data_IF_932772898313
#
_entry.id   IF_932772898313
#
_cell.length_a   1.000
_cell.length_b   1.000
_cell.length_c   1.000
_cell.angle_alpha   90.00
_cell.angle_beta   90.00
_cell.angle_gamma   90.00
#
_symmetry.space_group_name_H-M   'P 1'
#
loop_
_entity.id
_entity.type
_entity.pdbx_description
1 polymer ?
#
# COMPACT_ATOMS: atom_id res chain seq x y z
N UNK A 1 -47.98 17.78 -44.63
CA UNK A 1 -48.74 17.29 -45.22
C UNK A 1 -48.17 15.70 -45.40
N UNK A 2 -49.30 14.67 -45.02
CA UNK A 2 -49.01 13.17 -44.85
C UNK A 2 -47.75 12.84 -43.94
N UNK A 3 -48.26 12.13 -42.88
CA UNK A 3 -48.84 10.92 -42.15
C UNK A 3 -48.82 9.64 -42.89
N UNK A 4 -48.02 8.59 -42.25
CA UNK A 4 -48.52 6.76 -42.40
C UNK A 4 -47.60 6.56 -41.45
N UNK A 5 -48.64 6.30 -39.73
CA UNK A 5 -48.36 5.24 -39.46
C UNK A 5 -48.57 3.67 -39.62
N UNK A 6 -48.08 2.51 -39.16
CA UNK A 6 -48.28 1.41 -38.78
C UNK A 6 -47.23 0.64 -38.52
N UNK A 7 -47.04 -0.28 -37.71
CA UNK A 7 -48.45 -1.08 -36.64
C UNK A 7 -47.46 -2.15 -35.96
N UNK A 8 -47.09 -2.60 -34.64
CA UNK A 8 -48.10 -3.38 -34.11
C UNK A 8 -47.31 -5.06 -34.49
N UNK A 9 -46.34 -5.63 -34.06
CA UNK A 9 -46.69 -7.35 -33.89
C UNK A 9 -45.63 -7.44 -32.79
N UNK A 10 -46.63 -8.38 -31.53
CA UNK A 10 -45.94 -8.80 -30.21
C UNK A 10 -45.89 -10.05 -30.49
N UNK A 11 -44.56 -10.97 -29.95
CA UNK A 11 -44.92 -12.20 -29.83
C UNK A 11 -44.06 -12.63 -28.68
N UNK A 12 -45.12 -12.94 -27.91
CA UNK A 12 -44.77 -13.98 -26.53
C UNK A 12 -44.64 -15.32 -27.08
N UNK A 13 -43.68 -15.61 -26.42
CA UNK A 13 -43.33 -17.72 -26.28
C UNK A 13 -43.25 -17.95 -25.22
N UNK A 14 -44.27 -18.21 -24.54
CA UNK A 14 -43.57 -19.33 -22.98
C UNK A 14 -43.53 -20.42 -23.44
N UNK A 15 -43.01 -21.40 -23.29
CA UNK A 15 -42.46 -22.81 -23.24
C UNK A 15 -41.77 -23.00 -21.56
N UNK A 16 -42.38 -23.50 -20.91
CA UNK A 16 -43.10 -24.73 -20.18
C UNK A 16 -41.24 -25.85 -19.76
N UNK A 17 -41.19 -25.51 -18.46
CA UNK A 17 -40.37 -26.74 -17.60
C UNK A 17 -40.83 -28.43 -18.26
N UNK A 18 -39.87 -28.95 -17.88
CA UNK A 18 -40.01 -29.81 -17.24
C UNK A 18 -37.92 -30.56 -16.11
N UNK A 19 -38.76 -30.58 -14.79
CA UNK A 19 -37.61 -31.10 -13.90
C UNK A 19 -37.95 -32.65 -14.07
N UNK A 20 -36.79 -33.58 -14.11
CA UNK A 20 -36.44 -35.14 -13.75
C UNK A 20 -35.09 -34.80 -12.92
N UNK A 21 -35.38 -35.16 -11.77
CA UNK A 21 -34.24 -35.49 -10.45
C UNK A 21 -33.12 -36.41 -10.68
N UNK A 22 -32.83 -36.29 -9.74
CA UNK A 22 -32.19 -37.43 -8.89
C UNK A 22 -30.46 -38.27 -9.49
N UNK A 23 -29.57 -37.95 -8.79
CA UNK A 23 -27.89 -38.22 -9.12
C UNK A 23 -26.96 -37.83 -8.07
N UNK A 24 -27.06 -38.23 -6.79
CA UNK A 24 -25.71 -38.06 -5.65
C UNK A 24 -24.45 -38.53 -6.69
N UNK A 25 -23.48 -37.94 -6.30
CA UNK A 25 -22.31 -38.18 -6.93
C UNK A 25 -21.24 -37.23 -6.42
N UNK A 26 -20.54 -37.47 -5.36
CA UNK A 26 -19.46 -37.00 -4.94
C UNK A 26 -18.52 -36.94 -5.73
N UNK A 27 -18.44 -35.63 -6.22
CA UNK A 27 -16.64 -36.27 -7.34
C UNK A 27 -15.70 -35.21 -7.03
N UNK A 28 -14.62 -34.85 -6.45
CA UNK A 28 -13.50 -33.45 -6.08
C UNK A 28 -13.11 -33.02 -7.25
N UNK A 29 -12.82 -31.61 -6.76
CA UNK A 29 -12.67 -30.62 -7.42
C UNK A 29 -10.56 -30.78 -7.53
N UNK A 30 -10.73 -31.38 -8.83
CA UNK A 30 -9.17 -31.85 -8.38
C UNK A 30 -8.36 -29.86 -8.70
N UNK A 31 -7.68 -29.79 -7.92
CA UNK A 31 -6.80 -27.91 -8.05
C UNK A 31 -5.94 -28.30 -9.71
N UNK A 32 -5.85 -27.29 -10.37
CA UNK A 32 -5.11 -27.81 -11.32
C UNK A 32 -3.76 -26.73 -10.52
N UNK A 33 -3.24 -26.78 -9.86
CA UNK A 33 -1.69 -26.59 -9.92
C UNK A 33 -1.11 -27.64 -9.33
N UNK A 34 -0.18 -28.35 -10.75
CA UNK A 34 0.29 -29.42 -10.11
C UNK A 34 1.93 -28.87 -11.77
N UNK A 35 2.95 -28.58 -10.94
CA UNK A 35 3.96 -27.88 -11.93
C UNK A 35 5.09 -28.68 -10.61
N UNK A 36 5.58 -29.43 -11.10
CA UNK A 36 7.27 -30.27 -11.02
C UNK A 36 7.99 -29.67 -10.29
N UNK A 37 8.18 -30.90 -9.24
CA UNK A 37 9.37 -30.52 -8.21
C UNK A 37 10.88 -30.91 -9.09
N UNK A 38 11.75 -30.12 -8.59
CA UNK A 38 12.86 -31.00 -9.27
C UNK A 38 13.50 -31.65 -7.44
N UNK A 39 14.31 -32.82 -7.91
CA UNK A 39 14.41 -33.55 -6.50
C UNK A 39 15.28 -32.78 -5.45
N UNK A 40 15.40 -33.25 -4.13
CA UNK A 40 15.43 -33.56 -2.97
C UNK A 40 17.32 -33.02 -3.17
N UNK A 41 17.69 -31.98 -2.53
CA UNK A 41 18.62 -32.00 -1.83
C UNK A 41 18.73 -31.84 0.15
N UNK A 42 19.00 -32.69 0.64
CA UNK A 42 18.28 -32.63 2.20
C UNK A 42 19.76 -31.50 3.03
N UNK A 43 18.49 -30.30 2.63
CA UNK A 43 19.67 -29.46 4.00
C UNK A 43 18.77 -29.34 5.40
N UNK A 44 19.41 -30.10 6.26
CA UNK A 44 18.77 -29.95 7.67
C UNK A 44 18.22 -28.33 7.71
N UNK A 45 17.00 -28.33 7.85
CA UNK A 45 16.38 -27.31 8.40
C UNK A 45 16.29 -27.37 9.86
N UNK A 46 17.04 -26.57 10.54
CA UNK A 46 17.01 -26.18 12.00
C UNK A 46 15.55 -25.35 11.95
N UNK A 47 14.74 -26.22 12.18
CA UNK A 47 13.54 -25.49 12.85
C UNK A 47 13.79 -25.40 14.36
N UNK A 48 14.03 -23.65 14.42
CA UNK A 48 13.80 -23.36 16.13
C UNK A 48 12.77 -23.06 16.32
N UNK A 49 12.13 -24.10 17.00
CA UNK A 49 10.82 -23.87 17.80
C UNK A 49 11.27 -22.68 19.19
N UNK A 50 11.27 -21.65 18.91
CA UNK A 50 10.92 -21.01 19.95
C UNK A 50 9.94 -21.71 21.37
N UNK A 51 10.91 -22.21 21.96
CA UNK A 51 9.95 -22.21 23.45
C UNK A 51 9.55 -23.41 24.14
N UNK A 52 10.48 -24.19 24.92
CA UNK A 52 9.69 -25.12 25.69
C UNK A 52 10.81 -25.33 26.73
N UNK A 53 10.55 -23.82 27.24
CA UNK A 53 11.27 -24.23 29.39
C UNK A 53 10.34 -24.81 29.92
N UNK A 54 9.48 -26.28 30.52
CA UNK A 54 8.77 -26.55 30.49
C UNK A 54 8.77 -26.46 32.64
N UNK A 55 8.14 -25.82 32.85
CA UNK A 55 7.41 -26.10 34.21
C UNK A 55 6.03 -26.80 34.29
N UNK A 56 5.72 -28.38 34.07
CA UNK A 56 4.07 -28.62 34.75
C UNK A 56 4.39 -28.33 35.61
N UNK A 57 3.18 -27.62 36.49
CA UNK A 57 1.76 -27.95 37.37
C UNK A 57 0.27 -27.57 36.85
N UNK A 58 -0.24 -28.57 37.04
CA UNK A 58 -1.63 -28.16 36.34
C UNK A 58 -2.22 -27.34 36.92
N UNK A 59 -2.79 -26.03 35.94
CA UNK A 59 -3.82 -25.49 35.88
C UNK A 59 -4.30 -24.66 34.70
N UNK A 60 -5.66 -24.92 34.75
CA UNK A 60 -6.43 -24.29 33.10
C UNK A 60 -5.71 -22.80 33.46
N UNK A 61 -4.56 -22.42 32.76
CA UNK A 61 -4.18 -21.24 33.31
C UNK A 61 -3.71 -20.37 31.77
N UNK A 62 -3.91 -19.49 31.36
CA UNK A 62 -3.36 -18.56 30.76
C UNK A 62 -1.96 -19.07 29.54
N UNK A 63 -2.47 -19.19 28.43
CA UNK A 63 -0.95 -19.34 27.53
C UNK A 63 0.17 -18.41 27.54
N UNK A 64 0.13 -17.48 28.54
CA UNK A 64 0.93 -15.96 28.51
C UNK A 64 1.54 -16.67 29.37
N UNK A 65 3.37 -16.67 29.45
CA UNK A 65 4.42 -16.84 29.85
C UNK A 65 4.24 -15.66 30.87
N UNK A 66 3.99 -14.18 30.74
CA UNK A 66 4.54 -13.33 31.51
C UNK A 66 3.05 -13.42 32.67
N UNK A 67 1.64 -13.79 32.52
CA UNK A 67 1.02 -13.79 33.19
C UNK A 67 1.27 -13.92 34.49
N UNK A 68 2.09 -14.59 35.09
CA UNK A 68 2.44 -15.00 36.66
C UNK A 68 3.29 -13.92 37.08
N UNK A 69 4.61 -12.81 36.61
CA UNK A 69 4.52 -11.52 37.15
C UNK A 69 4.68 -10.48 36.51
N UNK A 70 3.69 -10.58 35.44
CA UNK A 70 3.12 -9.32 35.15
C UNK A 70 2.25 -8.10 35.85
N UNK A 71 3.08 -6.99 36.37
CA UNK A 71 2.35 -6.49 37.19
C UNK A 71 1.18 -5.05 36.58
N UNK A 72 2.02 -5.28 35.30
CA UNK A 72 0.52 -3.95 34.55
C UNK A 72 0.91 -4.71 32.91
N UNK A 73 0.58 -4.34 31.85
CA UNK A 73 0.28 -4.28 30.12
C UNK A 73 -0.26 -3.27 29.58
N UNK A 74 0.23 -2.75 28.93
CA UNK A 74 -0.67 -1.84 28.25
C UNK A 74 -0.49 -2.31 26.17
N UNK A 75 -1.58 -2.14 25.39
CA UNK A 75 -1.16 -2.59 24.16
C UNK A 75 -0.37 -1.25 23.51
N UNK A 76 -0.32 -1.62 22.57
CA UNK A 76 0.59 -0.04 21.80
C UNK A 76 0.12 -0.72 20.33
N UNK A 77 -0.23 0.29 19.94
CA UNK A 77 -0.19 0.37 18.27
C UNK A 77 0.36 0.55 17.23
N UNK A 78 0.72 -0.14 16.52
CA UNK A 78 1.14 1.05 14.73
C UNK A 78 1.12 2.29 14.70
N UNK A 79 2.20 2.91 14.35
CA UNK A 79 2.20 4.48 13.94
C UNK A 79 1.02 4.16 12.74
N UNK A 80 -0.05 5.24 12.58
CA UNK A 80 -1.08 5.15 11.53
C UNK A 80 -0.19 6.17 10.25
N UNK A 81 -0.92 5.45 9.10
CA UNK A 81 -0.61 6.00 7.98
C UNK A 81 -2.20 6.57 7.07
N UNK A 82 -1.71 7.89 6.94
CA UNK A 82 -2.61 8.99 6.38
C UNK A 82 -1.72 8.98 5.00
N UNK A 83 -2.54 8.33 3.83
CA UNK A 83 -2.25 8.20 2.22
C UNK A 83 -3.16 8.92 1.49
N UNK A 84 -2.52 9.91 0.94
CA UNK A 84 -3.12 10.73 -0.25
C UNK A 84 -2.57 9.91 -1.65
N UNK A 85 -3.29 9.34 -2.77
CA UNK A 85 -2.66 8.97 -3.93
C UNK A 85 -3.18 10.44 -4.64
N UNK A 86 -2.23 11.00 -5.66
CA UNK A 86 -2.40 11.52 -6.71
C UNK A 86 -2.18 10.55 -8.20
N UNK A 87 -3.18 10.50 -9.10
CA UNK A 87 -3.32 9.64 -9.88
C UNK A 87 -3.34 10.78 -11.34
N UNK A 88 -2.74 10.47 -12.29
CA UNK A 88 -2.29 11.32 -13.34
C UNK A 88 -3.62 10.81 -14.67
N UNK A 89 -4.34 11.34 -14.79
CA UNK A 89 -5.30 11.22 -15.97
C UNK A 89 -5.13 12.17 -17.22
N UNK A 90 -4.04 12.74 -17.08
CA UNK A 90 -4.10 13.52 -18.76
C UNK A 90 -3.59 12.02 -19.51
N UNK A 91 -3.62 12.78 -20.95
CA UNK A 91 -3.93 12.41 -22.27
C UNK A 91 -2.60 11.43 -22.67
N UNK A 92 -1.74 11.39 -22.42
CA UNK A 92 -0.33 10.64 -22.26
C UNK A 92 -0.71 9.14 -21.47
N UNK A 93 -1.33 8.93 -20.26
CA UNK A 93 -1.75 8.07 -19.65
C UNK A 93 -2.71 6.84 -20.91
N UNK A 94 -3.53 7.65 -21.49
CA UNK A 94 -4.38 6.52 -22.39
C UNK A 94 -3.15 6.74 -23.94
N UNK A 95 -2.10 7.14 -23.95
CA UNK A 95 -1.10 6.79 -24.89
C UNK A 95 -1.30 8.25 -26.17
N UNK A 96 -1.72 9.34 -25.67
CA UNK A 96 -1.96 10.32 -26.82
C UNK A 96 -1.14 11.44 -26.27
N UNK A 97 -0.05 11.98 -27.38
CA UNK A 97 0.71 12.55 -27.57
C UNK A 97 0.66 14.03 -27.52
N UNK A 98 -1.09 14.73 -27.12
CA UNK A 98 -1.53 15.83 -27.23
C UNK A 98 -1.88 16.35 -28.74
N UNK A 99 -1.65 15.69 -29.93
CA UNK A 99 -2.09 15.65 -31.46
C UNK A 99 -2.47 14.25 -31.75
N UNK A 100 -2.03 13.74 -31.53
CA UNK A 100 -2.61 12.49 -31.68
C UNK A 100 -2.34 10.65 -31.14
N UNK A 101 -2.80 9.82 -31.21
CA UNK A 101 -2.43 8.71 -30.34
C UNK A 101 -1.44 7.85 -30.77
N UNK A 102 -0.31 7.06 -29.93
CA UNK A 102 1.01 6.64 -30.44
C UNK A 102 0.25 5.40 -30.96
N UNK A 103 1.26 4.52 -31.90
CA UNK A 103 1.07 3.36 -32.30
C UNK A 103 1.08 2.07 -31.20
N UNK A 104 0.74 1.85 -30.91
CA UNK A 104 0.94 0.39 -30.01
C UNK A 104 1.16 0.87 -28.98
N UNK A 105 0.51 1.88 -28.41
CA UNK A 105 0.25 2.73 -26.32
C UNK A 105 -0.88 2.05 -26.26
N UNK A 106 -1.97 1.89 -27.32
CA UNK A 106 -3.48 1.43 -26.91
C UNK A 106 -3.53 -0.17 -26.83
N UNK A 107 -4.39 -0.53 -26.35
CA UNK A 107 -4.73 -2.16 -26.23
C UNK A 107 -6.32 -1.71 -25.89
N UNK A 108 -7.07 -3.27 -26.30
CA UNK A 108 -8.21 -3.71 -25.99
C UNK A 108 -8.85 -3.41 -24.50
N UNK A 109 -9.28 -2.72 -23.59
CA UNK A 109 -9.39 -2.67 -22.58
C UNK A 109 -10.49 -3.39 -21.86
N UNK A 110 -10.23 -4.77 -20.90
CA UNK A 110 -10.87 -5.61 -20.45
C UNK A 110 -12.25 -4.72 -19.62
N UNK A 111 -12.21 -3.95 -19.02
CA UNK A 111 -12.55 -3.27 -18.01
C UNK A 111 -14.05 -2.26 -19.21
N UNK A 112 -13.67 -1.99 -20.82
CA UNK A 112 -14.35 -1.10 -21.48
C UNK A 112 -14.75 -1.75 -22.70
N UNK A 113 -14.99 -3.54 -22.73
CA UNK A 113 -15.35 -4.04 -23.89
C UNK A 113 -15.49 -2.67 -25.25
N UNK A 114 -14.51 -3.24 -26.23
CA UNK A 114 -15.08 -2.66 -27.74
C UNK A 114 -13.56 -0.97 -27.89
N UNK A 115 -13.44 -0.85 -26.66
CA UNK A 115 -12.33 0.46 -26.22
C UNK A 115 -11.26 -0.04 -26.64
N UNK A 116 -10.47 0.70 -27.20
CA UNK A 116 -9.07 0.72 -27.10
C UNK A 116 -8.90 1.59 -25.69
N UNK A 117 -7.84 1.23 -25.03
CA UNK A 117 -7.13 2.16 -24.10
C UNK A 117 -5.77 2.44 -23.67
N UNK A 118 -4.93 3.47 -22.99
CA UNK A 118 -3.38 3.40 -23.25
C UNK A 118 -3.04 2.30 -21.95
N UNK A 119 -2.38 1.70 -22.34
CA UNK A 119 -1.72 0.40 -21.76
C UNK A 119 -1.52 1.13 -20.29
N UNK A 120 -0.94 2.31 -19.95
CA UNK A 120 -0.26 2.81 -18.88
C UNK A 120 -2.24 2.98 -17.90
N UNK A 121 -2.27 3.56 -18.61
CA UNK A 121 -3.54 3.48 -17.75
C UNK A 121 -4.17 2.56 -17.24
N UNK A 122 -4.43 1.48 -18.12
CA UNK A 122 -4.87 0.12 -18.08
C UNK A 122 -3.90 -0.36 -17.03
N UNK A 123 -2.69 -0.60 -16.55
CA UNK A 123 -2.07 -0.79 -15.76
C UNK A 123 -1.89 -0.45 -14.43
N UNK A 124 -2.09 1.05 -13.90
CA UNK A 124 -2.80 1.36 -12.85
C UNK A 124 -3.78 1.35 -12.63
N UNK A 125 -4.75 1.49 -13.28
CA UNK A 125 -6.24 1.20 -12.42
C UNK A 125 -6.13 -0.25 -12.28
N UNK A 126 -6.00 -1.42 -12.81
CA UNK A 126 -5.88 -2.62 -12.42
C UNK A 126 -5.07 -2.98 -10.56
N UNK A 127 -4.17 -2.41 -11.44
CA UNK A 127 -3.28 -2.64 -10.12
C UNK A 127 -3.86 -1.58 -8.96
N UNK A 128 -3.98 -0.41 -8.70
CA UNK A 128 -4.85 -0.06 -8.02
C UNK A 128 -6.32 -0.54 -7.30
N UNK A 129 -7.00 -1.05 -8.32
CA UNK A 129 -7.87 -1.94 -8.06
C UNK A 129 -7.25 -3.20 -7.24
N UNK A 130 -6.64 -4.03 -7.34
CA UNK A 130 -6.30 -5.15 -6.94
C UNK A 130 -5.64 -4.50 -5.38
N UNK A 131 -4.80 -3.70 -4.90
CA UNK A 131 -4.08 -3.12 -3.91
C UNK A 131 -5.73 -2.82 -2.83
N UNK A 132 -6.37 -1.80 -3.23
CA UNK A 132 -7.89 -1.69 -2.76
C UNK A 132 -8.80 -3.17 -2.32
N UNK A 133 -8.48 -3.83 -3.26
CA UNK A 133 -9.13 -5.54 -2.87
C UNK A 133 -8.38 -6.10 -1.82
N UNK A 134 -7.26 -6.01 -1.79
CA UNK A 134 -6.17 -6.71 -0.71
C UNK A 134 -6.30 -5.95 0.55
N UNK A 135 -6.62 -4.62 0.64
CA UNK A 135 -7.09 -3.62 1.74
C UNK A 135 -7.90 -4.11 2.41
N UNK A 136 -9.08 -4.42 1.45
CA UNK A 136 -10.68 -4.64 1.64
C UNK A 136 -10.81 -6.15 2.12
N UNK A 137 -9.96 -6.70 1.76
CA UNK A 137 -9.59 -8.59 2.26
C UNK A 137 -8.97 -8.69 3.78
N UNK A 138 -8.12 -7.61 3.69
CA UNK A 138 -7.20 -7.39 4.94
C UNK A 138 -7.00 -6.42 5.73
N UNK A 139 -8.42 -5.84 6.15
CA UNK A 139 -7.98 -4.24 7.12
C UNK A 139 -6.63 -4.34 7.85
N UNK A 140 -6.34 -3.06 7.13
CA UNK A 140 -5.41 -2.73 8.35
C UNK A 140 -5.73 -1.05 9.21
N UNK A 141 -5.97 -1.72 10.54
CA UNK A 141 -6.96 0.03 11.20
C UNK A 141 -5.74 0.88 11.44
N UNK A 142 -4.14 0.56 10.79
CA UNK A 142 -3.63 1.63 11.14
C UNK A 142 -2.97 2.64 9.71
N UNK A 143 -4.07 2.00 8.36
CA UNK A 143 -4.05 2.76 7.24
C UNK A 143 -5.24 3.44 6.91
N UNK A 144 -5.32 4.58 6.22
CA UNK A 144 -6.31 5.20 5.80
C UNK A 144 -5.86 5.76 4.54
N UNK A 145 -6.93 5.66 3.40
CA UNK A 145 -6.41 6.12 1.89
C UNK A 145 -7.19 6.90 1.74
N UNK A 146 -6.40 7.83 0.77
CA UNK A 146 -7.42 8.69 -0.28
C UNK A 146 -7.31 8.90 -1.50
N UNK A 147 -8.12 9.58 -2.67
CA UNK A 147 -7.66 9.46 -3.82
C UNK A 147 -7.86 10.64 -4.46
N UNK A 148 -6.73 11.44 -5.27
CA UNK A 148 -7.81 12.49 -6.31
C UNK A 148 -6.26 12.10 -7.87
N UNK A 149 -7.94 12.16 -8.37
CA UNK A 149 -7.26 12.40 -9.68
C UNK A 149 -7.59 12.91 -10.73
N UNK A 150 -6.29 13.62 -11.62
CA UNK A 150 -6.25 14.96 -11.82
C UNK A 150 -5.78 14.66 -13.58
N UNK A 151 -6.48 16.00 -14.20
CA UNK A 151 -5.88 16.24 -15.69
C UNK A 151 -6.64 18.07 -15.63
N UNK A 152 -6.07 18.55 -16.84
CA UNK A 152 -7.20 19.85 -16.71
C UNK A 152 -8.61 19.69 -17.10
N UNK A 153 -9.26 18.21 -17.71
CA UNK A 153 -10.53 18.17 -17.85
C UNK A 153 -11.02 17.48 -16.94
N UNK A 154 -10.29 16.15 -15.97
CA UNK A 154 -11.04 15.73 -15.54
C UNK A 154 -11.32 15.70 -13.79
N UNK A 155 -10.27 16.92 -13.57
CA UNK A 155 -10.53 17.60 -12.40
C UNK A 155 -10.10 19.10 -12.96
N UNK A 156 -10.97 20.07 -12.71
CA UNK A 156 -10.57 21.25 -12.68
C UNK A 156 -10.14 22.39 -11.17
N UNK A 157 -10.34 21.45 -10.19
CA UNK A 157 -9.85 22.27 -9.05
C UNK A 157 -8.88 21.54 -7.95
N UNK A 158 -7.76 21.85 -7.78
CA UNK A 158 -6.67 21.10 -6.88
C UNK A 158 -6.81 21.24 -5.63
N UNK A 159 -8.11 21.04 -5.04
CA UNK A 159 -8.07 21.07 -3.51
C UNK A 159 -9.48 20.48 -3.75
N UNK A 160 -9.81 19.82 -4.87
CA UNK A 160 -10.79 19.04 -4.47
C UNK A 160 -10.35 17.71 -4.83
N UNK A 161 -10.71 16.97 -3.57
CA UNK A 161 -10.37 15.34 -3.02
C UNK A 161 -11.85 14.51 -3.74
N UNK A 162 -11.11 13.70 -4.64
CA UNK A 162 -12.00 12.50 -5.34
C UNK A 162 -12.83 11.67 -4.29
N UNK A 163 -11.84 11.30 -3.82
CA UNK A 163 -12.14 10.09 -2.74
C UNK A 163 -11.51 10.75 -1.38
N UNK A 164 -11.95 11.18 -0.13
CA UNK A 164 -11.52 11.64 1.04
C UNK A 164 -10.76 10.29 1.84
N UNK A 165 -9.80 10.52 2.29
CA UNK A 165 -9.14 9.92 3.21
C UNK A 165 -9.55 9.04 4.41
N UNK A 166 -9.87 7.91 4.49
CA UNK A 166 -10.83 7.09 5.39
C UNK A 166 -9.90 5.95 5.56
N UNK A 167 -10.61 5.10 6.34
CA UNK A 167 -10.26 3.81 6.66
C UNK A 167 -10.74 2.74 5.89
N UNK A 168 -9.28 1.82 4.75
CA UNK A 168 -10.10 0.98 3.98
C UNK A 168 -11.07 -0.42 3.85
N UNK A 169 -12.07 0.31 4.80
CA UNK A 169 -13.38 -0.70 4.57
C UNK A 169 -13.84 -1.11 2.91
N UNK A 170 -15.27 -2.21 3.01
CA UNK A 170 -15.70 -2.51 1.85
C UNK A 170 -16.39 -0.59 1.13
N UNK A 171 -17.05 -0.14 1.55
CA UNK A 171 -17.52 1.12 1.40
C UNK A 171 -15.98 1.89 1.16
N UNK A 172 -15.32 2.01 1.77
CA UNK A 172 -13.97 2.99 0.90
C UNK A 172 -13.38 2.64 -0.08
N UNK A 173 -13.14 1.26 -0.53
CA UNK A 173 -12.56 0.16 -1.23
C UNK A 173 -13.55 0.48 -2.44
N UNK A 174 -14.77 0.36 -2.20
CA UNK A 174 -15.94 0.08 -3.45
C UNK A 174 -15.77 1.98 -4.00
N UNK A 175 -15.63 2.98 -3.32
CA UNK A 175 -15.93 3.95 -3.66
C UNK A 175 -13.99 4.71 -4.61
N UNK A 176 -13.39 3.92 -3.81
CA UNK A 176 -12.08 3.95 -4.70
C UNK A 176 -12.06 3.53 -6.24
N UNK A 177 -12.41 2.10 -6.03
CA UNK A 177 -12.15 1.06 -7.27
C UNK A 177 -13.77 1.87 -8.15
N UNK A 178 -14.16 2.60 -7.94
CA UNK A 178 -15.71 3.41 -8.51
C UNK A 178 -14.93 4.84 -9.07
N UNK A 179 -14.04 5.52 -8.51
CA UNK A 179 -13.25 6.57 -8.80
C UNK A 179 -12.32 6.31 -10.33
N UNK A 180 -11.80 4.78 -10.71
CA UNK A 180 -11.13 4.52 -11.61
C UNK A 180 -11.59 3.74 -12.84
N UNK A 181 -13.08 3.28 -12.66
CA UNK A 181 -14.04 2.73 -13.49
C UNK A 181 -14.32 3.55 -14.54
N UNK A 182 -14.84 2.89 -15.52
CA UNK A 182 -14.94 3.38 -17.19
C UNK A 182 -16.23 3.64 -16.39
N UNK A 183 -16.99 5.12 -16.82
CA UNK A 183 -16.49 5.19 -18.71
C UNK A 183 -15.26 6.75 -17.85
N UNK A 184 -14.35 6.51 -16.78
CA UNK A 184 -13.63 7.34 -16.71
C UNK A 184 -12.34 7.08 -17.46
N UNK A 185 -11.44 8.22 -18.46
CA UNK A 185 -10.57 7.68 -19.36
C UNK A 185 -9.71 8.96 -19.63
N UNK A 186 -8.35 8.89 -18.98
CA UNK A 186 -7.41 10.07 -19.23
C UNK A 186 -7.82 11.11 -20.62
N UNK A 187 -7.57 12.24 -20.54
CA UNK A 187 -7.45 13.09 -21.14
C UNK A 187 -6.51 14.52 -21.00
N UNK A 188 -6.37 15.43 -21.80
CA UNK A 188 -5.94 16.51 -21.70
C UNK A 188 -4.89 16.90 -20.93
N UNK A 189 -3.80 18.39 -20.24
CA UNK A 189 -2.83 18.21 -19.66
C UNK A 189 -2.50 17.76 -18.00
N UNK A 190 -1.26 17.83 -18.24
CA UNK A 190 -0.62 17.10 -16.47
C UNK A 190 -0.50 18.61 -15.67
N UNK A 191 -1.41 19.19 -15.19
CA UNK A 191 -1.23 20.09 -13.96
C UNK A 191 -1.11 19.73 -12.75
N UNK A 192 0.12 19.03 -12.89
CA UNK A 192 1.00 18.31 -11.71
C UNK A 192 0.84 19.50 -10.25
N UNK A 193 1.59 20.19 -10.90
CA UNK A 193 2.06 21.16 -9.45
C UNK A 193 0.25 21.73 -8.59
N UNK A 194 -0.11 22.21 -9.65
CA UNK A 194 -1.55 22.65 -9.06
C UNK A 194 -2.05 21.39 -8.22
N UNK A 195 -2.05 20.23 -8.89
CA UNK A 195 -2.40 18.70 -7.98
C UNK A 195 -1.82 18.58 -6.70
N UNK A 196 -0.22 18.69 -6.71
CA UNK A 196 0.64 18.75 -5.52
C UNK A 196 -0.05 19.82 -4.47
N UNK A 197 -0.03 20.88 -4.98
CA UNK A 197 -0.30 21.60 -3.57
C UNK A 197 -1.67 21.73 -2.70
N UNK A 198 -2.46 21.09 -3.85
CA UNK A 198 -4.02 21.46 -3.48
C UNK A 198 -4.45 19.98 -2.67
N UNK A 199 -3.37 19.01 -2.91
CA UNK A 199 -3.52 17.86 -2.25
C UNK A 199 -2.72 17.80 -0.64
N UNK A 200 -1.58 18.50 -0.36
CA UNK A 200 -0.66 18.45 0.00
C UNK A 200 -1.47 19.55 1.44
N UNK A 201 -2.33 20.74 0.90
CA UNK A 201 -3.12 21.42 1.59
C UNK A 201 -4.16 20.58 2.33
N UNK A 202 -4.66 19.79 1.56
CA UNK A 202 -5.90 18.91 1.88
C UNK A 202 -5.11 17.91 3.09
N UNK A 203 -4.21 16.61 2.76
CA UNK A 203 -3.32 16.10 3.55
C UNK A 203 -3.00 16.63 4.45
N UNK A 204 -2.72 17.73 4.88
CA UNK A 204 -2.42 18.74 6.02
C UNK A 204 -3.37 18.67 6.86
N UNK A 205 -4.64 19.15 6.50
CA UNK A 205 -5.85 19.44 6.93
C UNK A 205 -6.70 18.20 7.42
N UNK A 206 -6.32 16.89 7.38
CA UNK A 206 -6.90 15.81 7.47
C UNK A 206 -6.94 15.56 9.18
N UNK A 207 -7.89 15.14 9.57
CA UNK A 207 -8.02 14.90 10.67
C UNK A 207 -8.36 13.62 11.56
N UNK A 208 -8.19 12.39 11.48
CA UNK A 208 -8.15 11.25 11.89
C UNK A 208 -9.67 10.85 12.87
N UNK A 209 -10.17 10.05 12.03
CA UNK A 209 -11.29 9.48 12.84
C UNK A 209 -11.36 7.80 13.23
N UNK A 210 -11.99 7.47 14.29
CA UNK A 210 -11.83 5.99 14.57
C UNK A 210 -12.37 5.24 13.22
N UNK A 211 -11.47 3.97 12.89
CA UNK A 211 -10.94 3.45 13.48
C UNK A 211 -9.30 3.89 13.66
N UNK A 212 -9.01 4.94 12.93
CA UNK A 212 -7.45 5.32 12.62
C UNK A 212 -7.23 6.15 13.78
N UNK A 213 -6.36 5.52 14.54
CA UNK A 213 -5.96 6.68 15.16
C UNK A 213 -5.19 7.85 14.98
N UNK A 214 -4.88 8.82 16.01
CA UNK A 214 -3.99 10.07 15.65
C UNK A 214 -2.60 9.74 15.68
N UNK A 215 -1.55 10.53 15.54
CA UNK A 215 -0.53 10.57 15.15
C UNK A 215 0.45 9.82 14.78
N UNK A 216 -0.04 9.67 13.65
CA UNK A 216 0.26 9.03 11.99
C UNK A 216 0.97 9.87 11.41
N UNK A 217 2.09 9.27 10.36
CA UNK A 217 2.68 9.71 9.03
C UNK A 217 1.76 10.05 8.02
N UNK A 218 2.22 11.55 7.54
CA UNK A 218 1.26 11.98 6.37
C UNK A 218 2.38 11.14 4.96
N UNK A 219 1.35 11.16 4.53
CA UNK A 219 1.93 10.61 3.19
C UNK A 219 1.50 10.75 1.43
N UNK A 220 2.18 11.35 0.41
CA UNK A 220 1.91 11.54 -0.12
C UNK A 220 2.36 10.54 -1.60
N UNK A 221 1.33 9.90 -2.25
CA UNK A 221 1.81 9.42 -3.67
C UNK A 221 1.69 9.48 -5.02
N UNK A 222 2.76 10.44 -5.50
CA UNK A 222 2.47 11.00 -7.10
C UNK A 222 2.53 10.17 -7.49
N UNK A 223 1.91 9.82 -8.69
CA UNK A 223 1.98 8.99 -10.21
C UNK A 223 1.50 9.31 -11.49
N UNK A 224 2.38 9.52 -12.26
CA UNK A 224 2.43 10.63 -13.23
C UNK A 224 3.39 10.19 -14.76
N UNK A 225 3.06 9.98 -15.98
CA UNK A 225 4.04 9.49 -16.82
C UNK A 225 3.96 10.84 -17.50
N UNK A 226 3.81 11.73 -17.29
CA UNK A 226 4.14 12.91 -18.01
C UNK A 226 5.06 14.39 -17.13
N UNK A 227 5.31 15.20 -17.86
CA UNK A 227 6.07 16.42 -17.91
C UNK A 227 5.21 17.06 -17.30
N UNK A 228 4.99 18.29 -15.75
CA UNK A 228 3.87 18.61 -15.49
C UNK A 228 3.63 19.87 -16.66
N UNK A 229 2.60 20.31 -16.94
CA UNK A 229 1.87 21.54 -17.75
C UNK A 229 1.70 22.45 -17.38
N UNK A 230 2.43 22.66 -16.00
CA UNK A 230 2.14 24.27 -15.21
C UNK A 230 3.72 24.09 -14.71
N UNK A 231 3.65 23.89 -13.42
CA UNK A 231 5.45 24.72 -12.96
C UNK A 231 5.87 23.35 -12.09
N UNK A 232 7.35 23.01 -13.31
CA UNK A 232 7.76 21.47 -12.76
C UNK A 232 8.91 22.04 -11.59
N UNK A 233 8.75 23.19 -11.45
CA UNK A 233 10.11 23.55 -10.47
C UNK A 233 9.33 23.84 -9.14
N UNK A 234 8.06 24.34 -9.03
CA UNK A 234 6.90 24.33 -8.12
C UNK A 234 6.47 23.03 -6.80
N UNK A 235 6.61 21.79 -8.16
CA UNK A 235 6.31 20.13 -7.89
C UNK A 235 7.46 20.54 -6.59
N UNK A 236 8.77 20.18 -7.19
CA UNK A 236 10.10 19.91 -6.14
C UNK A 236 9.45 20.71 -5.07
N UNK A 237 9.90 22.06 -5.16
CA UNK A 237 9.37 22.85 -4.32
C UNK A 237 8.71 22.92 -3.04
N UNK A 238 7.50 22.41 -3.88
CA UNK A 238 6.20 22.40 -3.01
C UNK A 238 6.24 21.00 -1.50
N UNK A 239 7.01 19.99 -2.68
CA UNK A 239 7.05 18.70 -1.65
C UNK A 239 8.52 18.98 -0.98
N UNK A 240 9.77 19.55 -1.04
CA UNK A 240 10.50 19.92 -0.07
C UNK A 240 10.20 20.80 1.33
N UNK A 241 9.57 21.53 1.08
CA UNK A 241 8.86 22.72 2.06
C UNK A 241 7.62 21.54 2.46
N UNK A 242 7.13 20.73 2.43
CA UNK A 242 5.75 19.67 2.86
C UNK A 242 6.75 18.97 3.79
N UNK A 243 7.80 18.48 3.20
CA UNK A 243 8.48 17.17 3.90
C UNK A 243 9.48 17.88 5.40
N UNK A 244 9.39 19.57 5.45
CA UNK A 244 10.26 20.13 6.61
C UNK A 244 8.61 20.95 6.97
N UNK A 245 7.64 21.41 6.89
CA UNK A 245 6.77 21.20 7.10
C UNK A 245 6.49 20.55 8.58
N UNK A 246 5.02 21.06 9.58
CA UNK A 246 4.50 20.54 10.54
C UNK A 246 3.07 20.86 10.44
N UNK A 247 2.28 19.54 10.04
CA UNK A 247 3.02 18.07 10.11
C UNK A 247 3.87 17.95 9.04
N UNK A 248 4.87 16.79 9.02
CA UNK A 248 5.76 16.38 7.84
C UNK A 248 5.19 15.57 7.08
N UNK A 249 5.21 16.09 5.59
CA UNK A 249 4.51 15.58 4.35
C UNK A 249 5.59 14.60 4.14
N UNK A 250 5.76 13.31 3.97
CA UNK A 250 6.55 12.69 2.66
C UNK A 250 6.16 12.13 1.57
N UNK A 251 6.57 12.19 0.71
CA UNK A 251 6.11 12.09 -0.60
C UNK A 251 7.12 11.08 -1.75
N UNK A 252 6.28 10.05 -2.14
CA UNK A 252 6.67 8.76 -2.90
C UNK A 252 6.28 9.74 -4.69
N UNK A 253 8.00 9.27 -5.16
CA UNK A 253 7.26 9.65 -6.56
C UNK A 253 7.17 8.33 -7.78
N UNK A 254 6.34 7.91 -8.62
CA UNK A 254 5.60 6.59 -9.03
C UNK A 254 5.76 7.31 -10.54
N UNK A 255 6.84 6.83 -11.57
CA UNK A 255 7.23 7.47 -12.23
C UNK A 255 6.51 6.08 -13.90
N UNK A 256 5.50 6.43 -14.46
CA UNK A 256 4.41 5.04 -15.18
C UNK A 256 5.25 6.14 -16.91
N UNK A 257 6.01 4.45 -17.04
CA UNK A 257 6.48 4.81 -18.06
C UNK A 257 7.14 4.13 -19.34
N UNK A 258 7.57 3.91 -20.40
CA UNK A 258 8.82 3.31 -21.10
C UNK A 258 10.39 3.69 -20.86
N UNK A 259 10.91 3.10 -20.70
CA UNK A 259 12.74 2.78 -20.96
C UNK A 259 13.25 2.73 -21.97
N UNK A 260 11.89 3.10 -23.37
CA UNK A 260 12.61 2.91 -24.92
C UNK A 260 12.40 4.64 -24.96
N UNK A 261 13.85 4.67 -25.64
CA UNK A 261 14.41 5.90 -26.22
C UNK A 261 13.42 6.43 -27.38
N UNK A 262 12.13 6.31 -27.18
CA UNK A 262 11.45 7.31 -27.91
C UNK A 262 10.78 8.30 -26.82
N UNK A 263 11.11 9.71 -27.34
CA UNK A 263 10.39 10.95 -26.43
C UNK A 263 9.07 11.03 -26.38
N UNK A 264 8.17 10.33 -27.37
CA UNK A 264 7.12 10.16 -27.16
C UNK A 264 6.44 9.45 -25.99
N UNK A 265 6.85 8.37 -25.86
CA UNK A 265 6.61 7.22 -24.31
C UNK A 265 7.37 7.30 -23.48
N UNK A 266 8.26 7.73 -23.65
CA UNK A 266 9.02 8.33 -22.04
C UNK A 266 8.73 9.06 -21.13
N UNK A 267 8.76 8.97 -19.83
CA UNK A 267 8.49 10.07 -18.48
C UNK A 267 9.80 10.96 -18.38
N UNK A 268 9.89 11.97 -17.92
CA UNK A 268 11.03 12.72 -17.52
C UNK A 268 11.36 11.62 -15.88
N UNK A 269 12.37 10.95 -16.55
CA UNK A 269 13.05 10.37 -15.52
C UNK A 269 13.84 10.72 -14.18
N UNK A 270 13.78 12.03 -14.77
CA UNK A 270 15.36 13.07 -14.00
C UNK A 270 14.07 13.38 -13.08
N UNK A 271 13.22 14.07 -13.39
CA UNK A 271 12.13 15.33 -12.88
C UNK A 271 11.76 13.96 -11.46
N UNK A 272 11.34 12.94 -12.26
CA UNK A 272 11.17 11.90 -10.84
C UNK A 272 12.03 12.00 -9.92
N UNK A 273 13.29 11.35 -10.03
CA UNK A 273 14.09 11.04 -8.83
C UNK A 273 14.26 12.67 -8.39
N UNK A 274 14.17 13.77 -8.78
CA UNK A 274 14.26 15.13 -7.69
C UNK A 274 12.63 15.07 -7.66
N UNK A 275 11.66 14.58 -7.74
CA UNK A 275 10.54 14.61 -6.34
C UNK A 275 10.71 13.71 -5.61
N UNK A 276 11.60 12.38 -5.65
CA UNK A 276 11.69 11.22 -4.97
C UNK A 276 12.38 11.89 -3.75
N UNK A 277 13.57 12.67 -3.87
CA UNK A 277 14.67 13.13 -3.23
C UNK A 277 13.81 14.72 -2.28
N UNK A 278 13.31 15.14 -3.27
CA UNK A 278 12.31 16.75 -2.29
C UNK A 278 11.60 16.08 -1.22
N UNK A 279 10.48 14.54 -1.70
CA UNK A 279 9.64 13.73 -0.78
C UNK A 279 10.18 13.35 0.20
N UNK A 280 11.63 13.02 0.09
CA UNK A 280 12.07 12.47 1.29
C UNK A 280 11.96 10.89 1.03
N UNK A 281 12.18 10.63 0.21
CA UNK A 281 11.31 8.90 -0.14
C UNK A 281 12.78 8.30 -1.21
N UNK A 282 13.92 8.91 -1.56
CA UNK A 282 14.25 8.72 -2.60
C UNK A 282 14.94 7.18 -2.03
N UNK A 283 15.15 6.04 -2.85
CA UNK A 283 15.74 4.78 -2.83
C UNK A 283 17.21 5.00 -2.15
N UNK A 284 17.65 4.37 -1.31
CA UNK A 284 19.03 4.58 -0.55
C UNK A 284 20.12 4.13 -1.65
N UNK A 285 21.29 5.03 -2.08
CA UNK A 285 22.19 4.63 -2.92
C UNK A 285 21.68 4.76 -4.19
N UNK A 286 20.39 5.75 -4.65
CA UNK A 286 20.38 5.71 -5.78
C UNK A 286 21.01 6.73 -6.51
N UNK A 287 20.86 6.81 -8.22
CA UNK A 287 21.92 7.79 -8.60
C UNK A 287 20.78 8.89 -8.64
N UNK A 288 21.16 9.97 -8.43
CA UNK A 288 20.37 11.43 -8.50
C UNK A 288 19.56 11.91 -9.92
N UNK A 289 20.94 11.59 -10.54
CA UNK A 289 20.71 11.96 -12.00
C UNK A 289 20.34 10.64 -13.16
N UNK A 290 19.87 9.75 -12.38
CA UNK A 290 19.32 8.94 -13.30
C UNK A 290 18.34 9.06 -14.44
N UNK A 291 18.43 9.02 -15.39
CA UNK A 291 17.50 9.10 -16.90
C UNK A 291 18.44 8.93 -17.95
N UNK A 292 17.26 9.99 -19.34
CA UNK A 292 18.10 10.22 -20.37
C UNK A 292 19.62 10.01 -21.07
N UNK A 293 20.27 10.53 -20.33
CA UNK A 293 21.70 10.57 -20.13
C UNK A 293 22.95 9.63 -19.47
N UNK A 294 22.09 9.03 -18.41
CA UNK A 294 22.63 8.42 -17.01
C UNK A 294 21.85 7.34 -16.43
N UNK A 295 21.90 6.01 -16.84
CA UNK A 295 21.11 5.00 -16.38
C UNK A 295 21.75 4.04 -15.72
N UNK A 296 23.16 4.45 -15.21
CA UNK A 296 24.25 3.69 -14.44
C UNK A 296 23.01 3.77 -13.07
N UNK A 297 23.29 2.48 -12.22
CA UNK A 297 22.64 2.24 -10.91
C UNK A 297 21.02 2.16 -10.53
N UNK A 298 20.76 2.24 -9.61
CA UNK A 298 19.65 2.35 -9.22
C UNK A 298 18.80 3.62 -9.17
N UNK A 299 17.21 4.02 -10.08
CA UNK A 299 16.20 5.13 -9.59
C UNK A 299 15.98 5.08 -8.53
N UNK A 300 15.47 7.12 -8.33
CA UNK A 300 15.29 7.42 -6.72
C UNK A 300 13.89 7.10 -6.47
N UNK A 301 13.41 6.86 -7.92
CA UNK A 301 11.50 6.60 -7.68
C UNK A 301 11.39 5.66 -8.10
N UNK A 302 9.48 5.30 -7.68
CA UNK A 302 9.50 3.98 -8.17
C UNK A 302 9.38 4.03 -9.47
N UNK A 303 9.59 2.88 -10.53
CA UNK A 303 9.21 2.71 -11.74
C UNK A 303 8.38 1.64 -12.28
N UNK A 304 7.31 2.26 -13.32
CA UNK A 304 6.18 1.37 -13.63
C UNK A 304 6.50 1.37 -15.03
N UNK A 305 7.15 0.56 -15.73
CA UNK A 305 7.53 0.16 -16.96
C UNK A 305 6.58 -0.39 -17.94
N UNK A 306 5.50 -0.05 -19.07
CA UNK A 306 4.97 -1.22 -19.53
C UNK A 306 5.15 -2.23 -20.36
N UNK A 307 6.49 -1.21 -21.46
CA UNK A 307 7.22 -1.45 -22.11
C UNK A 307 6.65 -3.11 -23.00
N UNK A 308 7.16 -4.23 -23.26
CA UNK A 308 6.81 -5.56 -24.03
C UNK A 308 5.51 -6.21 -22.36
N UNK A 309 5.79 -5.90 -21.41
CA UNK A 309 5.19 -6.70 -20.36
C UNK A 309 3.75 -6.47 -20.50
N UNK A 310 3.36 -7.81 -20.33
CA UNK A 310 1.47 -8.10 -20.49
C UNK A 310 1.60 -7.50 -18.75
N UNK A 311 0.14 -7.23 -19.04
CA UNK A 311 -0.60 -6.23 -18.00
C UNK A 311 -0.49 -6.91 -16.61
N UNK A 312 -0.50 -8.08 -16.65
CA UNK A 312 -0.51 -8.86 -15.60
C UNK A 312 1.12 -8.83 -14.76
N UNK A 313 1.74 -8.75 -15.64
CA UNK A 313 3.05 -8.61 -14.96
C UNK A 313 3.57 -6.81 -14.65
N UNK A 314 3.24 -5.90 -15.19
CA UNK A 314 2.79 -4.45 -14.75
C UNK A 314 2.02 -4.73 -13.28
N UNK A 315 0.84 -5.05 -13.55
CA UNK A 315 -0.03 -4.87 -11.74
C UNK A 315 1.24 -5.62 -11.33
N UNK A 316 2.09 -6.66 -11.46
CA UNK A 316 2.93 -7.01 -10.36
C UNK A 316 3.90 -6.60 -9.79
N UNK A 317 4.06 -5.43 -10.85
CA UNK A 317 5.43 -4.65 -10.40
C UNK A 317 5.21 -3.13 -9.67
N UNK A 318 3.38 -3.13 -10.15
CA UNK A 318 2.82 -2.12 -9.18
C UNK A 318 2.93 -2.24 -8.33
N UNK A 319 2.13 -3.44 -7.96
CA UNK A 319 1.82 -4.19 -6.45
C UNK A 319 3.10 -4.10 -5.64
N UNK A 320 4.43 -4.42 -6.30
CA UNK A 320 5.52 -4.18 -5.62
C UNK A 320 5.95 -3.02 -5.03
N UNK A 321 5.49 -2.18 -5.85
CA UNK A 321 6.48 -1.16 -5.31
C UNK A 321 5.14 -0.18 -4.71
N UNK A 322 3.66 -0.38 -4.68
CA UNK A 322 2.96 0.44 -3.27
C UNK A 322 3.10 -0.57 -2.18
N UNK A 323 3.35 -1.84 -2.27
CA UNK A 323 3.76 -2.72 -1.20
C UNK A 323 4.82 -1.93 -0.58
N UNK A 324 6.08 -1.91 -1.35
CA UNK A 324 7.38 -1.61 -0.37
C UNK A 324 7.12 0.04 -0.37
N UNK A 325 6.21 0.95 -0.35
CA UNK A 325 5.69 2.21 -0.12
C UNK A 325 5.71 2.25 1.33
N UNK A 326 4.39 1.05 1.09
CA UNK A 326 3.34 0.54 2.59
C UNK A 326 4.43 0.38 3.86
N UNK A 327 5.32 -0.97 3.01
CA UNK A 327 6.07 -1.46 4.16
C UNK A 327 7.50 -0.19 4.80
N UNK A 328 7.87 0.81 3.73
CA UNK A 328 8.69 1.67 4.13
C UNK A 328 7.73 3.22 5.07
N UNK A 329 6.53 3.13 5.32
CA UNK A 329 5.98 4.19 6.32
C UNK A 329 5.59 3.70 6.97
N UNK A 330 5.50 2.06 6.97
CA UNK A 330 5.02 1.36 8.63
C UNK A 330 6.42 1.44 9.51
N UNK A 331 5.92 1.94 10.23
CA UNK A 331 7.02 1.83 11.29
C UNK A 331 7.24 0.74 12.73
N UNK A 332 8.61 0.06 12.77
CA UNK A 332 8.43 -0.90 14.01
C UNK A 332 8.95 -0.45 15.49
N UNK A 333 8.79 1.29 15.07
CA UNK A 333 9.11 1.60 16.38
C UNK A 333 7.38 2.10 16.85
N UNK A 334 7.21 1.72 18.51
CA UNK A 334 5.90 1.85 19.23
C UNK A 334 6.30 2.58 20.35
N UNK A 335 5.38 3.32 20.54
CA UNK A 335 5.42 4.12 21.94
C UNK A 335 5.47 3.51 22.89
N UNK A 336 6.21 3.55 23.98
CA UNK A 336 6.14 2.75 25.30
C UNK A 336 5.11 3.53 26.18
N UNK A 337 3.78 2.83 26.07
CA UNK A 337 2.71 3.33 26.53
C UNK A 337 3.08 2.71 27.91
N UNK A 338 2.90 4.23 29.11
CA UNK A 338 2.77 3.48 30.50
C UNK A 338 1.42 2.84 30.55
N UNK A 339 1.45 1.75 31.25
CA UNK A 339 0.19 1.27 32.15
C UNK A 339 -0.62 2.15 33.22
N UNK A 340 -1.86 2.84 33.36
CA UNK A 340 -2.69 3.39 34.10
C UNK A 340 -2.01 2.75 35.35
N UNK A 341 -1.66 3.33 36.42
CA UNK A 341 -1.10 2.84 37.75
C UNK A 341 0.07 2.58 37.87
N UNK A 342 0.76 2.27 37.19
CA UNK A 342 2.41 1.91 37.01
C UNK A 342 3.09 2.73 37.68
N UNK A 343 3.78 2.39 38.34
CA UNK A 343 5.13 3.55 38.79
C UNK A 343 6.24 4.01 37.70
N UNK A 344 7.38 4.10 38.21
CA UNK A 344 8.29 4.42 36.98
C UNK A 344 8.74 3.20 36.44
N UNK A 345 8.38 3.03 35.19
CA UNK A 345 9.32 1.73 34.32
C UNK A 345 10.58 1.44 34.81
N UNK A 346 11.05 0.23 35.41
CA UNK A 346 12.06 -0.33 35.31
C UNK A 346 12.79 -0.87 34.07
N UNK A 347 13.38 -0.08 33.39
CA UNK A 347 13.46 -1.15 32.04
C UNK A 347 14.00 -2.53 31.96
N UNK A 348 14.72 -2.94 32.91
CA UNK A 348 15.14 -4.06 33.38
C UNK A 348 13.92 -4.98 33.54
N UNK A 349 12.93 -4.09 33.93
CA UNK A 349 11.63 -5.78 34.06
C UNK A 349 10.31 -5.29 32.92
N UNK A 350 10.86 -5.03 31.67
CA UNK A 350 9.63 -4.73 30.68
C UNK A 350 9.72 -6.02 29.27
N UNK A 351 8.68 -6.66 28.90
CA UNK A 351 8.86 -7.25 27.80
C UNK A 351 7.61 -6.80 26.95
N UNK A 352 8.14 -7.17 25.32
CA UNK A 352 7.15 -6.65 24.58
C UNK A 352 6.66 -8.16 24.07
N UNK A 353 4.98 -8.32 24.22
CA UNK A 353 4.59 -9.67 23.42
C UNK A 353 3.83 -9.39 22.03
N UNK A 354 3.88 -9.94 20.54
CA UNK A 354 3.36 -9.82 20.02
C UNK A 354 2.44 -11.03 19.95
N UNK A 355 0.81 -10.49 19.58
CA UNK A 355 0.04 -11.25 19.75
C UNK A 355 -0.83 -11.54 18.14
N UNK A 356 -0.42 -12.36 17.32
CA UNK A 356 -1.07 -12.63 15.77
C UNK A 356 -2.36 -12.48 15.89
N UNK A 357 -2.77 -12.16 14.76
CA UNK A 357 -4.49 -12.26 14.45
C UNK A 357 -5.27 -13.37 14.30
N UNK A 358 -4.18 -14.79 14.74
CA UNK A 358 -5.19 -16.04 15.39
C UNK A 358 -5.22 -15.96 16.68
N UNK A 359 -4.74 -14.93 17.35
CA UNK A 359 -4.37 -14.92 18.63
C UNK A 359 -3.70 -15.40 19.62
N UNK A 360 -2.43 -15.87 18.49
CA UNK A 360 -1.27 -16.40 19.67
C UNK A 360 -0.24 -15.60 19.49
N UNK A 361 0.09 -15.64 21.55
CA UNK A 361 1.25 -14.44 22.09
C UNK A 361 2.20 -15.05 21.72
N UNK A 362 3.43 -14.18 21.48
CA UNK A 362 4.71 -14.63 21.23
C UNK A 362 5.45 -13.55 21.92
N UNK A 363 6.56 -13.93 22.94
CA UNK A 363 7.42 -13.10 23.41
C UNK A 363 8.32 -12.52 22.68
N UNK A 364 8.83 -11.43 22.37
CA UNK A 364 10.20 -11.41 21.85
C UNK A 364 11.29 -10.60 22.75
N UNK A 365 12.48 -11.05 22.05
CA UNK A 365 13.77 -11.15 23.34
C UNK A 365 13.83 -9.59 22.92
N UNK A 366 14.65 -9.06 23.90
CA UNK A 366 15.28 -8.11 23.69
C UNK A 366 16.59 -8.18 23.43
N UNK A 367 16.82 -7.84 21.98
CA UNK A 367 18.09 -7.64 20.85
C UNK A 367 17.68 -7.08 19.58
N UNK A 368 19.01 -6.47 19.05
CA UNK A 368 19.36 -5.26 18.16
C UNK A 368 19.02 -6.48 16.73
N UNK A 369 18.97 -7.29 16.53
CA UNK A 369 18.89 -8.58 15.56
C UNK A 369 18.01 -8.74 15.13
N UNK A 370 17.39 -9.46 16.03
CA UNK A 370 15.78 -10.22 15.92
C UNK A 370 14.70 -10.27 16.73
N UNK A 371 14.64 -9.14 17.39
CA UNK A 371 14.08 -8.55 18.87
C UNK A 371 13.65 -7.25 18.82
N UNK A 372 13.99 -6.27 20.09
CA UNK A 372 13.52 -5.28 20.28
C UNK A 372 14.59 -4.32 21.17
N UNK A 373 14.58 -2.88 21.04
CA UNK A 373 15.53 -2.33 21.78
C UNK A 373 14.60 -1.10 22.26
N UNK A 374 15.25 -0.52 23.35
CA UNK A 374 14.44 1.04 23.56
C UNK A 374 15.70 1.99 22.38
N UNK A 375 14.79 3.24 22.20
CA UNK A 375 15.51 4.35 22.15
C UNK A 375 15.87 5.23 23.22
N UNK A 376 16.18 4.45 24.01
CA UNK A 376 16.81 5.38 25.20
C UNK A 376 16.78 4.17 26.26
N UNK A 377 18.28 3.58 27.26
CA UNK A 377 18.30 2.27 27.88
C UNK A 377 17.96 3.72 29.49
N UNK A 378 18.08 4.31 29.97
CA UNK A 378 17.98 5.19 31.04
C UNK A 378 16.43 5.70 31.13
N UNK A 379 15.81 6.37 30.17
CA UNK A 379 14.67 7.04 30.03
C UNK A 379 14.12 6.64 29.03
N UNK A 380 13.52 5.33 28.47
CA UNK A 380 13.06 4.92 27.37
C UNK A 380 11.64 5.52 27.45
N UNK A 381 11.13 6.02 25.63
CA UNK A 381 10.25 6.49 25.21
C UNK A 381 9.42 5.45 24.12
N UNK A 382 10.05 4.67 23.54
CA UNK A 382 9.62 3.94 22.63
C UNK A 382 10.64 2.49 22.62
N UNK A 383 9.85 1.42 21.72
CA UNK A 383 10.34 0.52 21.84
C UNK A 383 10.62 0.31 20.30
N UNK A 384 11.52 0.16 19.46
CA UNK A 384 12.16 -0.26 18.62
C UNK A 384 12.52 -2.14 17.83
N UNK A 385 11.62 -2.93 17.03
CA UNK A 385 11.36 -4.00 16.75
C UNK A 385 12.37 -4.29 15.85
N UNK A 386 13.06 -5.18 15.35
CA UNK A 386 13.84 -5.37 14.68
C UNK A 386 14.10 -6.87 13.84
N UNK A 387 14.45 -7.05 12.67
CA UNK A 387 15.15 -8.29 12.11
C UNK A 387 13.12 -8.72 12.13
N UNK A 388 13.11 -9.99 12.25
CA UNK A 388 11.96 -11.36 12.23
C UNK A 388 10.94 -10.06 12.95
N UNK A 389 10.70 -9.92 14.07
CA UNK A 389 9.93 -10.07 14.74
C UNK A 389 9.19 -8.45 13.95
N UNK A 390 10.00 -7.64 13.26
CA UNK A 390 9.71 -6.08 12.90
C UNK A 390 8.69 -6.83 11.56
N UNK A 391 9.32 -7.63 10.80
CA UNK A 391 8.91 -8.65 9.67
C UNK A 391 7.77 -9.37 9.98
N UNK A 392 7.69 -9.63 11.00
CA UNK A 392 6.53 -10.37 11.47
C UNK A 392 5.21 -9.56 11.66
N UNK A 393 5.43 -8.37 12.68
CA UNK A 393 4.88 -6.76 12.78
C UNK A 393 3.65 -6.57 10.98
N UNK A 394 4.77 -6.54 10.70
CA UNK A 394 4.20 -6.02 8.99
C UNK A 394 3.57 -6.66 8.41
N UNK A 395 3.88 -8.26 8.41
CA UNK A 395 3.12 -9.24 7.76
C UNK A 395 1.44 -9.49 8.43
N UNK A 396 1.21 -9.09 9.20
CA UNK A 396 -0.11 -9.62 10.35
C UNK A 396 -0.29 -8.05 10.58
N UNK A 397 -0.98 -7.18 9.66
CA UNK A 397 -1.90 -5.61 10.12
C UNK A 397 -3.04 -5.86 11.32
N UNK A 398 -4.02 -7.29 11.24
CA UNK A 398 -4.55 -7.17 12.78
C UNK A 398 -3.58 -8.08 13.98
N UNK A 399 -2.35 -7.93 13.84
CA UNK A 399 -1.47 -8.73 14.80
C UNK A 399 -1.21 -7.41 15.35
N UNK A 400 -0.96 -7.68 17.25
CA UNK A 400 -1.01 -6.23 18.33
C UNK A 400 0.30 -6.70 18.93
N UNK A 401 0.97 -5.62 19.26
CA UNK A 401 1.84 -5.47 20.47
C UNK A 401 1.27 -5.26 21.70
N UNK A 402 1.78 -5.84 22.86
CA UNK A 402 1.96 -5.47 24.43
C UNK A 402 2.85 -5.44 25.03
N UNK A 403 2.87 -4.19 25.56
CA UNK A 403 4.18 -4.23 26.64
C UNK A 403 3.39 -4.37 28.24
N UNK A 404 4.23 -5.72 28.30
CA UNK A 404 4.32 -5.91 29.63
C UNK A 404 5.28 -6.17 30.94
N UNK A 405 4.92 -5.15 32.10
CA UNK A 405 5.91 -4.71 32.98
C UNK A 405 5.51 -5.59 34.42
N UNK A 406 6.84 -6.18 34.72
CA UNK A 406 7.06 -6.71 36.03
C UNK A 406 7.77 -7.64 36.29
N UNK A 407 7.97 -8.18 34.74
CA UNK A 407 8.65 -9.42 34.68
C UNK A 407 9.77 -9.43 34.63
N UNK A 408 11.28 -10.19 35.17
CA UNK A 408 12.16 -10.31 33.92
C UNK A 408 12.87 -10.10 32.65
N UNK A 409 13.28 -8.71 31.64
CA UNK A 409 12.95 -8.61 30.58
C UNK A 409 13.48 -9.68 29.95
N UNK A 410 13.15 -10.63 28.79
CA UNK A 410 13.56 -11.83 28.42
C UNK A 410 14.63 -11.45 26.93
N UNK A 411 15.76 -11.81 27.32
CA UNK A 411 17.44 -11.42 26.06
C UNK A 411 17.12 -12.87 25.86
N UNK A 412 17.61 -12.70 24.39
CA UNK A 412 18.14 -14.05 23.64
C UNK A 412 19.62 -13.80 23.96
N UNK A 413 20.40 -14.81 24.73
CA UNK A 413 21.60 -15.56 25.29
C UNK A 413 22.12 -15.95 23.84
N UNK A 414 22.86 -15.02 23.16
CA UNK A 414 23.87 -15.60 22.16
C UNK A 414 24.72 -16.78 22.56
N UNK A 415 24.61 -17.56 22.25
CA UNK A 415 25.84 -19.04 22.28
C UNK A 415 27.01 -18.61 21.41
#
# INVERSE_FOLDING_TARGET
MARWLTGVACGVFLSAVTAVGQGCGSEGATSLFDGGTPAAEQGESDGRNFGDGANRDGGVGSTDPLSSCATASAETNRTPVYMQLIIDGSGSMDGFDGTNYIAGEREPDPASPGRLTGKKWIAVRDALNAFFADLEAKPDPSMAVGMYLFSSTVQKSASKVDVPIAFVDAAQASALRARLAPPIFPNSGTPLYTAINGQLSTLKSYTPSAPIPAGGKYVLVVMTDGIPTDDTQGCITALDAAKKGNPEVISFAVGVGNEDADPATVYDEAFMAKLAQAGGTAVPGCNPNWGNADKSGTPCHFQITPGTKTAAQIRTDFLAAINAIRDTVTSCELPLVKPAGAGQIDPANVNVVFTSSSGTDTTIPQNAKDGWTYDSPTNPTKVTLHGDACDALKADPQGKVRIVIGCKTVVEVTK
#
